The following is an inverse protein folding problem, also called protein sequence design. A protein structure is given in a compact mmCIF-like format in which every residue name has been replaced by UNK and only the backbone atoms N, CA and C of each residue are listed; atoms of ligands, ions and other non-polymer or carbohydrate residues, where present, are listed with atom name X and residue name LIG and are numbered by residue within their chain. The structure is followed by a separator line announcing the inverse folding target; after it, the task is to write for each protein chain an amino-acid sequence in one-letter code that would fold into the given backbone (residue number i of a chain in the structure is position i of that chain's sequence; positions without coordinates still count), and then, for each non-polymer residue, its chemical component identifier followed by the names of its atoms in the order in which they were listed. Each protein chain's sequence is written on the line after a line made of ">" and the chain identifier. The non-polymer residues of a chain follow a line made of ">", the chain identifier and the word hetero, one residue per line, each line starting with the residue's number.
data_IF_403870380697
#
_entry.id   IF_403870380697
#
_cell.length_a   1.000
_cell.length_b   1.000
_cell.length_c   1.000
_cell.angle_alpha   90.00
_cell.angle_beta   90.00
_cell.angle_gamma   90.00
#
_symmetry.space_group_name_H-M   'P 1'
#
loop_
_entity.id
_entity.type
_entity.pdbx_description
1 polymer ?
#
# COMPACT_ATOMS: atom_id res chain seq x y z
N UNK A 1 -10.70 26.33 -2.59
CA UNK A 1 -11.71 25.04 -2.27
C UNK A 1 -11.87 24.22 -3.08
N UNK A 2 -11.12 22.78 -2.73
CA UNK A 2 -10.91 21.74 -3.55
C UNK A 2 -12.28 21.37 -4.03
N UNK A 3 -12.04 21.10 -5.52
CA UNK A 3 -13.57 20.41 -5.73
C UNK A 3 -13.69 19.05 -5.83
N UNK A 4 -14.78 18.41 -5.36
CA UNK A 4 -14.72 16.96 -5.23
C UNK A 4 -15.59 16.90 -5.81
N UNK A 5 -15.14 15.75 -7.03
CA UNK A 5 -16.17 15.00 -8.45
C UNK A 5 -16.54 13.57 -7.97
N UNK A 6 -18.03 13.20 -7.62
CA UNK A 6 -18.59 12.11 -7.69
C UNK A 6 -18.30 11.36 -8.94
N UNK A 7 -17.42 10.54 -9.24
CA UNK A 7 -17.71 9.40 -10.48
C UNK A 7 -18.78 8.27 -10.31
N UNK A 8 -19.91 8.15 -10.95
CA UNK A 8 -20.37 6.71 -10.30
C UNK A 8 -20.07 5.37 -11.73
N UNK A 9 -20.09 4.12 -10.65
CA UNK A 9 -19.45 3.22 -12.45
C UNK A 9 -21.21 2.59 -12.19
N UNK A 10 -21.67 2.87 -13.48
CA UNK A 10 -22.47 2.11 -14.25
C UNK A 10 -22.96 0.73 -15.04
N UNK A 11 -23.25 0.14 -14.23
CA UNK A 11 -23.15 -1.26 -14.76
C UNK A 11 -24.51 -1.60 -15.40
N UNK A 12 -24.81 -2.41 -16.51
CA UNK A 12 -25.81 -3.41 -16.68
C UNK A 12 -26.59 -3.92 -16.43
N UNK A 13 -26.12 -4.41 -14.82
CA UNK A 13 -26.38 -5.36 -13.95
C UNK A 13 -25.31 -4.90 -12.50
N UNK A 14 -26.23 -5.03 -11.42
CA UNK A 14 -25.22 -5.64 -10.42
C UNK A 14 -25.69 -6.73 -9.52
N UNK A 15 -24.44 -7.41 -9.24
CA UNK A 15 -24.67 -8.54 -8.18
C UNK A 15 -23.61 -8.22 -7.10
N UNK A 16 -23.73 -9.06 -6.23
CA UNK A 16 -22.86 -9.12 -4.61
C UNK A 16 -21.93 -8.78 -4.40
N UNK A 17 -20.79 -8.64 -5.67
CA UNK A 17 -19.46 -8.32 -5.99
C UNK A 17 -18.96 -7.55 -6.76
N UNK A 18 -20.01 -6.58 -7.29
CA UNK A 18 -19.78 -5.53 -8.19
C UNK A 18 -19.23 -4.39 -7.78
N UNK A 19 -19.38 -4.17 -5.91
CA UNK A 19 -18.63 -3.12 -5.77
C UNK A 19 -17.43 -3.17 -5.15
N UNK A 20 -16.42 -4.57 -5.91
CA UNK A 20 -15.27 -4.97 -5.74
C UNK A 20 -14.54 -3.97 -6.70
N UNK A 21 -15.36 -3.67 -7.75
CA UNK A 21 -14.48 -2.87 -8.95
C UNK A 21 -14.05 -1.04 -8.57
N UNK A 22 -14.85 -0.66 -7.23
CA UNK A 22 -14.64 0.64 -7.14
C UNK A 22 -13.61 0.68 -6.32
N UNK A 23 -13.12 -0.30 -5.19
CA UNK A 23 -11.68 -0.96 -4.62
C UNK A 23 -10.61 -1.66 -5.56
N UNK A 24 -10.55 -0.41 -6.71
CA UNK A 24 -9.16 -0.65 -7.28
C UNK A 24 -8.21 0.02 -6.56
N UNK A 25 -7.22 -0.52 -7.47
CA UNK A 25 -5.76 0.48 -6.44
C UNK A 25 -5.26 0.95 -8.07
N UNK A 26 -5.09 2.45 -7.53
CA UNK A 26 -4.42 3.49 -8.78
C UNK A 26 -3.15 3.88 -7.95
N UNK A 27 -2.22 3.72 -8.68
CA UNK A 27 -0.81 4.39 -8.25
C UNK A 27 -0.39 5.82 -9.41
N UNK A 28 0.56 6.49 -9.47
CA UNK A 28 1.06 7.05 -10.05
C UNK A 28 1.26 6.73 -11.52
N UNK A 29 1.87 5.14 -12.05
CA UNK A 29 1.71 4.80 -13.05
C UNK A 29 0.84 4.02 -13.56
N UNK A 30 -0.02 3.39 -12.77
CA UNK A 30 -1.03 2.36 -13.51
C UNK A 30 -2.00 2.19 -12.17
N UNK A 31 -3.40 1.75 -12.72
CA UNK A 31 -4.54 1.38 -12.54
C UNK A 31 -5.04 -0.14 -12.56
N UNK A 32 -5.03 -0.11 -11.39
CA UNK A 32 -5.61 -2.15 -11.55
C UNK A 32 -6.45 -2.36 -11.12
N UNK A 33 -8.39 -2.61 -11.62
CA UNK A 33 -9.14 -2.83 -10.98
C UNK A 33 -9.57 -4.62 -10.90
N UNK A 34 -9.77 -4.84 -9.95
CA UNK A 34 -10.67 -5.97 -10.08
C UNK A 34 -11.62 -6.99 -10.75
N UNK A 35 -11.12 -7.78 -10.90
CA UNK A 35 -12.47 -8.55 -11.73
C UNK A 35 -13.56 -10.05 -10.94
N UNK A 36 -14.09 -9.63 -11.13
CA UNK A 36 -15.21 -10.53 -10.40
C UNK A 36 -15.78 -12.16 -11.07
N UNK A 37 -14.93 -12.20 -12.04
CA UNK A 37 -15.37 -13.59 -12.77
C UNK A 37 -16.17 -13.44 -13.39
N UNK A 38 -16.85 -12.16 -14.00
CA UNK A 38 -18.48 -12.06 -14.96
C UNK A 38 -17.75 -11.37 -15.97
N UNK A 39 -17.44 -11.80 -17.16
CA UNK A 39 -17.04 -11.01 -18.15
C UNK A 39 -17.48 -9.92 -18.90
N UNK A 40 -19.04 -10.11 -18.71
CA UNK A 40 -19.76 -9.01 -19.40
C UNK A 40 -19.33 -7.97 -18.54
N UNK A 41 -19.83 -7.97 -17.04
CA UNK A 41 -19.29 -6.79 -15.91
C UNK A 41 -18.25 -6.52 -15.82
N UNK A 42 -16.97 -7.11 -15.91
CA UNK A 42 -15.53 -7.10 -16.05
C UNK A 42 -15.38 -6.02 -17.52
N UNK A 43 -16.15 -6.29 -18.45
CA UNK A 43 -15.70 -5.68 -19.57
C UNK A 43 -16.41 -4.38 -19.32
N UNK A 44 -17.21 -4.37 -18.94
CA UNK A 44 -18.57 -2.64 -18.70
C UNK A 44 -17.37 -2.13 -17.98
N UNK A 45 -16.94 -2.79 -16.84
CA UNK A 45 -16.44 -1.61 -15.38
C UNK A 45 -14.56 -1.25 -16.02
N UNK A 46 -14.41 -2.14 -16.86
CA UNK A 46 -12.86 -1.51 -17.48
C UNK A 46 -12.73 -0.49 -18.76
N UNK A 47 -14.47 -0.74 -19.57
CA UNK A 47 -14.64 0.10 -20.28
C UNK A 47 -14.70 1.34 -19.93
N UNK A 48 -15.15 1.75 -18.34
CA UNK A 48 -15.51 3.05 -18.06
C UNK A 48 -14.24 3.72 -17.41
N UNK A 49 -13.69 2.82 -16.86
CA UNK A 49 -12.44 3.41 -16.03
C UNK A 49 -11.36 3.46 -17.31
N UNK A 50 -11.28 3.31 -18.20
CA UNK A 50 -10.27 3.80 -19.80
C UNK A 50 -10.82 4.83 -20.09
N UNK A 51 -12.44 5.18 -20.51
CA UNK A 51 -12.97 6.22 -20.53
C UNK A 51 -12.55 7.54 -19.35
N UNK A 52 -13.28 6.96 -18.52
CA UNK A 52 -12.61 7.89 -17.04
C UNK A 52 -11.18 8.54 -16.85
N UNK A 53 -10.02 7.45 -17.04
CA UNK A 53 -8.36 8.11 -16.68
C UNK A 53 -7.69 7.71 -18.25
N UNK A 54 -8.05 8.69 -18.78
CA UNK A 54 -7.31 8.99 -20.28
C UNK A 54 -6.03 9.11 -20.29
N UNK A 55 -5.69 9.79 -18.83
CA UNK A 55 -3.71 10.09 -18.92
C UNK A 55 -3.35 7.89 -18.63
N UNK A 56 -4.06 7.50 -17.88
CA UNK A 56 -3.58 5.86 -17.90
C UNK A 56 -3.57 5.16 -19.25
N UNK A 57 -3.84 6.03 -20.31
CA UNK A 57 -4.35 4.58 -21.73
C UNK A 57 -3.05 3.99 -21.64
N UNK A 58 -3.47 2.64 -22.07
CA UNK A 58 -2.55 1.43 -21.89
C UNK A 58 -1.78 0.98 -20.59
N UNK A 59 -2.23 1.69 -19.77
CA UNK A 59 -1.93 1.25 -18.36
C UNK A 59 -3.15 1.15 -16.84
N UNK A 60 -3.76 0.89 -17.54
CA UNK A 60 -4.88 0.16 -17.16
C UNK A 60 -4.76 -1.70 -17.21
N UNK A 61 -5.14 -2.08 -16.07
CA UNK A 61 -5.13 -3.62 -15.92
C UNK A 61 -6.17 -4.14 -15.28
N UNK A 62 -6.64 -5.17 -15.77
CA UNK A 62 -7.39 -6.15 -14.41
C UNK A 62 -6.79 -7.04 -14.22
N UNK A 63 -6.95 -7.80 -12.92
CA UNK A 63 -6.48 -8.92 -12.21
C UNK A 63 -7.88 -9.25 -11.56
N UNK A 64 -8.07 -10.52 -12.21
CA UNK A 64 -9.45 -11.54 -11.79
C UNK A 64 -9.09 -12.16 -9.78
N UNK A 65 -10.12 -11.92 -9.17
CA UNK A 65 -9.89 -11.72 -7.78
C UNK A 65 -11.32 -12.06 -7.14
N UNK A 66 -11.92 -12.78 -7.68
CA UNK A 66 -13.21 -13.42 -7.61
C UNK A 66 -13.02 -14.59 -6.36
N UNK A 67 -12.28 -15.38 -6.52
CA UNK A 67 -12.17 -16.36 -5.16
C UNK A 67 -11.60 -15.71 -3.92
N UNK A 68 -10.41 -14.40 -4.37
CA UNK A 68 -10.42 -13.74 -3.21
C UNK A 68 -10.90 -12.63 -2.39
N UNK A 69 -11.97 -12.22 -2.98
CA UNK A 69 -13.41 -11.31 -3.09
C UNK A 69 -14.45 -12.43 -2.16
N UNK A 70 -14.50 -13.33 -2.70
CA UNK A 70 -15.60 -14.34 -1.74
C UNK A 70 -15.26 -14.95 -0.71
N UNK A 71 -13.82 -14.68 -1.05
CA UNK A 71 -13.60 -15.41 0.68
C UNK A 71 -13.02 -14.49 1.69
N UNK A 72 -12.90 -13.65 1.57
CA UNK A 72 -11.96 -12.73 2.18
C UNK A 72 -12.67 -11.20 2.46
N UNK A 73 -13.73 -10.51 1.51
CA UNK A 73 -14.52 -9.80 1.43
C UNK A 73 -13.57 -8.97 1.35
N UNK A 74 -12.55 -8.69 0.46
CA UNK A 74 -11.86 -7.27 0.44
C UNK A 74 -11.36 -7.29 -1.46
N UNK A 75 -10.76 -6.65 -1.58
CA UNK A 75 -9.78 -6.29 -3.20
C UNK A 75 -8.94 -5.72 -2.72
N UNK A 76 -8.24 -5.20 -3.82
CA UNK A 76 -7.25 -4.56 -4.38
C UNK A 76 -6.62 -3.39 -3.40
N UNK A 77 -7.73 -2.85 -2.99
CA UNK A 77 -7.15 -1.26 -2.27
C UNK A 77 -7.50 -1.48 -1.21
N UNK A 78 -8.04 -2.36 -0.48
CA UNK A 78 -8.22 -3.04 0.84
C UNK A 78 -6.91 -4.13 1.53
N UNK A 79 -6.19 -4.64 0.30
CA UNK A 79 -5.17 -5.43 0.62
C UNK A 79 -3.74 -4.67 0.04
N UNK A 80 -3.87 -3.49 -0.11
CA UNK A 80 -2.71 -2.79 -0.56
C UNK A 80 -2.08 -1.84 0.24
N UNK A 81 -1.09 -1.85 0.19
CA UNK A 81 -0.71 -0.31 0.59
C UNK A 81 0.35 0.44 -0.21
N UNK A 82 0.20 1.42 -0.37
CA UNK A 82 0.88 2.54 -1.47
C UNK A 82 1.96 3.12 -0.41
N UNK A 83 3.37 2.88 -0.39
CA UNK A 83 4.18 3.78 -0.10
C UNK A 83 4.42 4.85 -1.20
N UNK A 84 4.64 6.07 -1.21
CA UNK A 84 4.94 7.17 -1.96
C UNK A 84 6.18 8.03 -0.94
N UNK A 85 7.32 7.09 -0.82
CA UNK A 85 8.31 7.60 -0.64
C UNK A 85 9.66 7.57 -1.94
N UNK A 86 10.73 8.29 -1.41
CA UNK A 86 12.22 7.87 -1.64
C UNK A 86 12.61 6.85 -1.80
N UNK A 87 12.86 5.96 -2.64
CA UNK A 87 13.20 4.68 -2.62
C UNK A 87 14.69 4.60 -1.84
N UNK A 88 15.14 4.96 -1.98
CA UNK A 88 16.71 4.93 -1.52
C UNK A 88 16.67 5.52 0.01
N UNK A 89 15.90 6.19 0.34
CA UNK A 89 15.25 6.38 1.92
C UNK A 89 15.13 5.10 2.42
N UNK A 90 14.13 4.49 2.07
CA UNK A 90 13.42 3.60 2.34
C UNK A 90 14.84 2.27 2.33
N UNK A 91 15.13 1.89 1.56
CA UNK A 91 16.65 1.31 1.83
C UNK A 91 17.38 1.19 2.57
N UNK A 92 17.85 2.68 2.64
CA UNK A 92 18.53 3.37 4.03
C UNK A 92 17.41 2.99 5.29
N UNK A 93 16.55 3.09 5.31
CA UNK A 93 15.94 2.72 6.76
C UNK A 93 15.98 1.43 7.14
N UNK A 94 15.68 0.74 6.08
CA UNK A 94 15.67 -0.83 6.14
C UNK A 94 16.91 -1.72 6.71
N UNK A 95 17.95 -1.18 6.19
CA UNK A 95 19.35 -1.57 6.45
C UNK A 95 19.41 -1.33 7.68
N UNK A 96 19.59 0.02 7.82
CA UNK A 96 19.51 0.68 9.75
C UNK A 96 18.54 -0.16 10.96
N UNK A 97 17.57 -0.84 9.96
CA UNK A 97 16.59 -1.49 10.94
C UNK A 97 16.99 -2.77 11.15
N UNK A 98 17.56 -3.85 10.19
CA UNK A 98 18.42 -4.86 10.11
C UNK A 98 19.43 -4.72 11.20
N UNK A 99 20.45 -3.66 11.02
CA UNK A 99 21.26 -3.66 11.89
C UNK A 99 21.41 -3.29 13.67
N UNK A 100 19.70 -2.57 13.19
CA UNK A 100 19.69 -2.23 15.14
C UNK A 100 19.24 -3.57 15.53
N UNK A 101 18.07 -4.56 14.87
CA UNK A 101 17.73 -5.85 15.30
C UNK A 101 18.59 -6.67 15.87
N UNK A 102 19.83 -6.81 14.66
CA UNK A 102 21.06 -7.75 15.09
C UNK A 102 22.17 -7.01 15.94
N UNK A 103 21.81 -5.78 16.43
CA UNK A 103 23.13 -5.46 17.86
C UNK A 103 22.25 -5.80 18.72
N UNK A 104 20.69 -5.80 18.84
CA UNK A 104 19.86 -6.45 20.01
C UNK A 104 19.85 -7.68 20.51
N UNK A 105 20.04 -8.23 19.24
CA UNK A 105 19.83 -9.82 19.34
C UNK A 105 21.12 -10.22 19.72
N UNK A 106 22.26 -9.44 19.63
CA UNK A 106 23.83 -9.94 20.06
C UNK A 106 23.81 -9.59 21.75
N UNK A 107 22.93 -8.52 21.67
CA UNK A 107 23.37 -7.63 23.10
C UNK A 107 22.05 -8.84 24.35
N UNK A 108 21.35 -9.54 23.89
CA UNK A 108 20.57 -10.07 24.45
C UNK A 108 20.86 -11.45 24.79
N UNK A 109 22.09 -11.76 24.02
CA UNK A 109 22.47 -13.34 24.06
C UNK A 109 24.01 -12.98 25.14
N UNK A 110 24.93 -12.14 24.96
CA UNK A 110 25.58 -11.99 25.40
C UNK A 110 25.90 -9.89 25.72
N UNK A 111 25.75 -9.18 26.77
CA UNK A 111 25.83 -7.79 26.43
C UNK A 111 27.42 -7.62 26.37
N UNK A 112 28.04 -8.09 26.57
CA UNK A 112 29.75 -7.68 26.72
C UNK A 112 29.92 -8.13 24.93
N UNK A 113 29.39 -8.69 24.35
CA UNK A 113 29.52 -8.74 22.79
C UNK A 113 29.81 -7.92 21.58
N UNK A 114 28.88 -6.52 22.41
CA UNK A 114 28.50 -5.69 22.07
C UNK A 114 29.79 -4.77 21.74
N UNK A 115 30.37 -3.95 20.71
CA UNK A 115 31.15 -2.68 20.62
C UNK A 115 31.11 -1.55 20.78
N UNK A 116 31.77 -0.54 21.00
CA UNK A 116 31.58 0.68 21.18
C UNK A 116 30.71 1.24 20.18
N UNK A 117 30.93 0.92 18.52
CA UNK A 117 30.45 1.82 17.64
C UNK A 117 29.06 1.17 17.08
N UNK A 118 28.78 -0.20 18.01
CA UNK A 118 27.37 -0.68 17.62
C UNK A 118 26.43 0.12 18.94
N UNK A 119 26.76 0.26 20.10
CA UNK A 119 26.17 1.11 21.00
C UNK A 119 26.29 2.91 20.73
N UNK A 120 27.08 3.23 19.68
CA UNK A 120 27.08 4.50 19.15
C UNK A 120 25.82 4.87 18.58
N UNK A 121 25.91 3.29 17.50
CA UNK A 121 24.52 3.35 16.75
C UNK A 121 23.43 3.74 16.81
N UNK A 122 23.59 2.50 18.24
CA UNK A 122 22.01 2.81 18.74
C UNK A 122 21.43 3.94 19.55
N UNK A 123 22.71 4.77 19.98
CA UNK A 123 22.38 5.61 20.55
C UNK A 123 22.05 7.33 19.71
N UNK A 124 22.64 6.85 18.56
CA UNK A 124 22.08 7.67 17.18
C UNK A 124 20.90 7.38 16.56
N UNK A 125 20.39 5.88 16.46
CA UNK A 125 19.46 5.42 15.27
C UNK A 125 18.12 5.55 16.50
N UNK A 126 18.14 5.08 17.46
CA UNK A 126 16.74 4.78 18.12
C UNK A 126 15.96 6.04 18.48
N UNK A 127 16.91 7.42 19.00
CA UNK A 127 15.79 8.58 19.00
C UNK A 127 15.36 8.80 17.80
N UNK A 128 15.52 8.43 16.54
CA UNK A 128 15.44 9.16 15.00
C UNK A 128 14.44 8.23 14.75
N UNK A 129 14.59 7.02 14.90
CA UNK A 129 13.29 5.37 15.01
C UNK A 129 12.11 6.00 15.83
N UNK A 130 12.33 6.48 17.00
CA UNK A 130 10.96 6.43 17.46
C UNK A 130 10.16 7.37 16.97
N UNK A 131 10.90 8.85 16.74
CA UNK A 131 10.89 10.30 16.51
C UNK A 131 9.67 9.82 14.59
N UNK A 132 10.34 9.25 14.28
CA UNK A 132 9.55 8.47 12.37
C UNK A 132 8.50 7.60 12.93
N UNK A 133 8.60 7.05 13.98
CA UNK A 133 7.34 5.57 14.64
C UNK A 133 6.39 6.78 14.84
N UNK A 134 6.76 7.26 15.82
CA UNK A 134 4.97 8.59 16.30
C UNK A 134 4.69 9.60 15.35
N UNK A 135 6.03 10.28 14.17
CA UNK A 135 4.76 10.20 13.29
C UNK A 135 4.61 10.00 12.31
N UNK A 136 4.80 8.30 12.12
CA UNK A 136 3.79 7.66 11.15
C UNK A 136 2.82 6.90 11.54
N UNK A 137 2.50 6.92 12.52
CA UNK A 137 1.65 6.70 14.06
C UNK A 137 0.40 7.98 14.10
N UNK A 138 0.51 9.31 14.18
CA UNK A 138 0.32 10.37 14.38
C UNK A 138 -0.33 11.06 12.51
N UNK A 139 0.05 10.43 11.47
CA UNK A 139 -0.14 10.36 10.07
C UNK A 139 -1.25 9.24 10.01
N UNK A 140 -1.17 8.32 10.52
CA UNK A 140 -2.08 7.11 10.21
C UNK A 140 -3.76 7.16 10.77
N UNK A 141 -3.55 7.82 12.41
CA UNK A 141 -4.62 7.94 13.05
C UNK A 141 -5.25 9.50 12.99
N UNK A 142 -4.66 10.61 12.76
CA UNK A 142 -4.76 11.66 12.69
C UNK A 142 -5.03 12.34 11.37
N UNK A 143 -4.50 12.06 10.69
CA UNK A 143 -4.52 12.03 9.54
C UNK A 143 -3.58 13.53 8.98
N UNK A 144 -2.45 14.05 9.64
CA UNK A 144 -1.74 15.31 9.40
C UNK A 144 -0.49 14.83 9.09
#
# INVERSE_FOLDING_TARGET
>A
MEHFYVIELNLSEYNELSWAYINALQTRDVIIVPGIGNTKLDNEAMGQFIALYPDYRGRIFQVQMKEFIEKWGGALNCCSWTISEDMSKLHHDIENDKRYNSIIEKYQKDSNSVCFDEIRFLGDYYPKKLENDNRELNRLYYGF
#
